data_IF_771019836006
#
_entry.id   IF_771019836006
#
_cell.length_a   1.000
_cell.length_b   1.000
_cell.length_c   1.000
_cell.angle_alpha   90.00
_cell.angle_beta   90.00
_cell.angle_gamma   90.00
#
_symmetry.space_group_name_H-M   'P 1'
#
loop_
_entity.id
_entity.type
_entity.pdbx_description
1 polymer ?
#
# COMPACT_ATOMS: atom_id res chain seq x y z
N UNK A 1 -17.49 4.72 -12.01
CA UNK A 1 -16.55 4.71 -11.66
C UNK A 1 -16.14 2.90 -12.24
N UNK A 2 -15.41 2.74 -12.61
CA UNK A 2 -14.79 1.71 -13.36
C UNK A 2 -14.22 0.80 -12.35
N UNK A 3 -14.29 -0.22 -11.68
CA UNK A 3 -13.75 -0.69 -10.98
C UNK A 3 -12.61 -1.42 -11.68
N UNK A 4 -11.22 -1.13 -10.97
CA UNK A 4 -10.23 -1.62 -11.83
C UNK A 4 -9.65 -3.08 -11.19
N UNK A 5 -9.28 -4.07 -12.54
CA UNK A 5 -9.33 -4.91 -13.03
C UNK A 5 -8.28 -5.55 -11.73
N UNK A 6 -8.45 -6.43 -10.67
CA UNK A 6 -7.17 -7.61 -10.09
C UNK A 6 -6.44 -7.78 -11.01
N UNK A 7 -4.96 -7.44 -10.42
CA UNK A 7 -3.49 -7.32 -10.99
C UNK A 7 -3.27 -6.56 -11.59
N UNK A 8 -4.00 -5.16 -12.11
CA UNK A 8 -3.92 -3.61 -12.37
C UNK A 8 -2.74 -2.88 -11.43
N UNK A 9 -1.84 -2.22 -11.46
CA UNK A 9 -1.19 -1.72 -10.39
C UNK A 9 -2.05 -0.51 -11.04
N UNK A 10 -2.93 -0.37 -9.50
CA UNK A 10 -3.65 0.89 -9.52
C UNK A 10 -2.81 2.48 -9.88
N UNK A 11 -3.05 2.89 -11.27
CA UNK A 11 -2.24 4.45 -11.00
C UNK A 11 -3.70 5.32 -10.92
N UNK A 12 -3.10 5.57 -9.11
CA UNK A 12 -4.22 6.83 -9.48
C UNK A 12 -3.30 7.96 -9.72
N UNK A 13 -4.19 8.98 -10.12
CA UNK A 13 -3.90 10.49 -10.46
C UNK A 13 -3.77 11.18 -8.91
N UNK A 14 -3.04 12.19 -9.16
CA UNK A 14 -3.24 12.61 -7.90
C UNK A 14 -4.78 13.38 -7.90
N UNK A 15 -5.36 14.26 -8.96
CA UNK A 15 -6.78 14.61 -8.87
C UNK A 15 -7.65 13.42 -8.57
N UNK A 16 -7.43 11.93 -8.86
CA UNK A 16 -8.35 10.93 -8.07
C UNK A 16 -8.06 11.18 -6.77
N UNK A 17 -7.20 10.86 -5.83
CA UNK A 17 -6.27 10.83 -4.69
C UNK A 17 -6.95 11.60 -3.90
N UNK A 18 -7.39 13.62 -4.38
CA UNK A 18 -7.70 14.58 -3.66
C UNK A 18 -9.47 14.45 -3.60
N UNK A 19 -9.83 13.47 -5.01
CA UNK A 19 -11.46 13.60 -4.82
C UNK A 19 -11.65 11.93 -3.98
N UNK A 20 -11.12 11.71 -3.44
CA UNK A 20 -11.26 10.12 -2.49
C UNK A 20 -11.14 11.16 -1.32
N UNK A 21 -9.90 12.00 -0.93
CA UNK A 21 -10.23 12.81 0.09
C UNK A 21 -10.98 13.63 0.93
N UNK A 22 -11.64 13.90 -0.15
CA UNK A 22 -12.75 15.04 0.56
C UNK A 22 -13.93 14.10 0.27
N UNK A 23 -14.08 12.88 -0.35
CA UNK A 23 -15.06 12.19 0.02
C UNK A 23 -14.94 11.34 1.12
N UNK A 24 -14.27 10.80 1.82
CA UNK A 24 -13.89 10.58 2.78
C UNK A 24 -13.73 12.01 3.73
N UNK A 25 -13.84 12.73 3.96
CA UNK A 25 -14.14 13.92 4.67
C UNK A 25 -12.71 14.33 5.48
N UNK A 26 -11.59 13.91 4.70
CA UNK A 26 -10.24 14.77 4.50
C UNK A 26 -10.01 16.23 4.84
N UNK A 27 -9.77 17.20 5.04
CA UNK A 27 -9.17 18.55 4.66
C UNK A 27 -7.89 18.00 3.32
N UNK A 28 -8.46 18.77 2.24
CA UNK A 28 -7.20 18.29 1.35
C UNK A 28 -6.30 19.43 1.32
N UNK A 29 -6.17 20.66 1.84
CA UNK A 29 -4.48 21.09 1.80
C UNK A 29 -3.95 21.13 2.70
N UNK A 30 -4.32 20.41 3.98
CA UNK A 30 -3.73 19.45 4.93
C UNK A 30 -3.21 18.68 4.53
N UNK A 31 -3.97 17.89 3.69
CA UNK A 31 -3.23 16.28 3.15
C UNK A 31 -1.84 16.92 2.14
N UNK A 32 -2.64 17.89 0.82
CA UNK A 32 -1.16 18.38 -0.03
C UNK A 32 -0.15 18.39 1.13
N UNK A 33 0.28 19.23 2.38
CA UNK A 33 1.25 19.74 2.63
C UNK A 33 1.62 18.25 3.79
N UNK A 34 1.22 17.89 4.05
CA UNK A 34 1.19 16.59 4.55
C UNK A 34 1.92 15.66 3.75
N UNK A 35 1.60 15.68 2.90
CA UNK A 35 2.23 14.58 1.57
C UNK A 35 3.70 15.45 1.18
N UNK A 36 4.10 16.39 1.47
CA UNK A 36 5.28 17.37 1.57
C UNK A 36 6.38 16.74 2.82
N UNK A 37 5.77 16.38 3.61
CA UNK A 37 6.81 16.06 4.73
C UNK A 37 7.68 14.79 4.77
N UNK A 38 9.24 15.15 5.41
CA UNK A 38 9.99 14.96 4.99
C UNK A 38 9.70 13.52 5.96
N UNK A 39 9.02 13.57 6.91
CA UNK A 39 9.01 12.30 7.83
C UNK A 39 7.85 11.00 7.19
N UNK A 40 6.90 11.16 6.17
CA UNK A 40 6.31 10.72 5.55
C UNK A 40 7.36 9.94 4.15
N UNK A 41 8.19 11.21 3.86
CA UNK A 41 8.65 10.62 2.96
C UNK A 41 9.96 9.24 3.39
N UNK A 42 10.39 9.53 4.69
CA UNK A 42 11.24 8.62 5.31
C UNK A 42 10.88 7.27 5.37
N UNK A 43 9.33 6.91 5.70
CA UNK A 43 8.41 6.41 5.91
C UNK A 43 8.71 5.36 4.11
N UNK A 44 8.06 5.82 3.48
CA UNK A 44 8.69 5.21 2.21
C UNK A 44 9.58 4.20 1.84
N UNK A 45 10.46 5.44 2.08
CA UNK A 45 11.94 4.99 1.71
C UNK A 45 12.64 3.63 2.58
N UNK A 46 12.15 3.51 3.94
CA UNK A 46 12.57 2.89 4.65
C UNK A 46 11.93 1.51 4.52
N UNK A 47 10.26 1.47 3.99
CA UNK A 47 9.52 0.91 3.48
C UNK A 47 10.03 0.02 2.15
N UNK A 48 10.42 1.00 1.46
CA UNK A 48 11.24 0.06 -0.03
C UNK A 48 12.95 -0.50 0.66
N UNK A 49 12.90 -0.07 1.02
CA UNK A 49 14.38 -0.63 1.48
C UNK A 49 14.19 -2.33 2.19
N UNK A 50 12.91 -2.18 3.36
CA UNK A 50 13.05 -3.25 4.04
C UNK A 50 12.32 -4.07 2.92
N UNK A 51 11.22 -3.84 1.52
CA UNK A 51 11.29 -4.69 1.06
C UNK A 51 11.88 -5.41 -0.05
N UNK A 52 13.54 -4.22 -0.47
CA UNK A 52 14.37 -5.24 -1.22
C UNK A 52 14.74 -6.04 -0.29
N UNK A 53 15.13 -6.42 1.39
CA UNK A 53 16.13 -7.42 1.97
C UNK A 53 14.93 -8.34 2.13
N UNK A 54 14.13 -8.15 2.14
CA UNK A 54 12.79 -9.26 2.25
C UNK A 54 12.56 -9.83 0.39
N UNK A 55 13.28 -9.42 -0.21
CA UNK A 55 12.86 -9.84 -1.95
C UNK A 55 12.09 -9.85 -2.22
N UNK A 56 11.04 -8.39 -1.83
CA UNK A 56 9.47 -8.38 -2.03
C UNK A 56 9.61 -7.47 -3.54
N UNK A 57 9.07 -7.94 -4.63
CA UNK A 57 9.61 -7.28 -5.84
C UNK A 57 8.04 -7.15 -6.34
N UNK A 58 6.82 -7.14 -5.82
CA UNK A 58 5.70 -7.43 -5.90
C UNK A 58 4.67 -7.20 -5.02
N UNK A 59 3.35 -6.37 -4.95
CA UNK A 59 2.41 -6.25 -4.11
C UNK A 59 1.02 -6.80 -4.58
N UNK A 60 0.34 -7.56 -3.92
CA UNK A 60 0.66 -7.22 -1.87
C UNK A 60 1.38 -8.50 -1.83
N UNK A 61 2.45 -7.88 -0.61
CA UNK A 61 3.25 -9.19 -0.05
C UNK A 61 2.35 -8.73 1.30
N UNK A 62 2.84 -10.81 2.48
CA UNK A 62 2.65 -10.65 3.47
C UNK A 62 3.82 -11.06 4.29
N UNK A 63 4.13 -10.54 6.05
CA UNK A 63 5.24 -11.16 6.31
C UNK A 63 4.85 -11.60 7.22
N UNK A 64 4.89 -13.39 8.09
CA UNK A 64 4.04 -14.15 8.91
C UNK A 64 5.25 -14.89 10.07
N UNK A 65 5.67 -14.16 10.60
CA UNK A 65 6.67 -14.88 11.56
C UNK A 65 7.54 -14.69 10.80
N UNK A 66 8.87 -16.11 10.40
CA UNK A 66 10.18 -16.11 9.97
C UNK A 66 9.77 -16.02 8.13
N UNK A 67 8.44 -16.10 7.45
CA UNK A 67 7.98 -16.67 6.29
C UNK A 67 7.56 -15.21 5.51
N UNK A 68 8.01 -14.68 4.36
CA UNK A 68 7.47 -14.08 3.48
C UNK A 68 6.84 -14.62 2.11
N UNK A 69 5.36 -13.91 2.78
CA UNK A 69 4.33 -14.28 1.41
C UNK A 69 4.21 -13.17 0.41
N UNK A 70 4.93 -13.45 -0.97
CA UNK A 70 4.85 -12.30 -1.92
C UNK A 70 3.56 -12.99 -2.98
N UNK A 71 2.65 -11.89 -3.20
CA UNK A 71 1.79 -12.27 -4.06
C UNK A 71 0.15 -12.15 -3.16
N UNK A 72 -0.42 -12.56 -4.36
CA UNK A 72 -1.73 -12.57 -3.71
C UNK A 72 -2.55 -13.78 -2.70
N UNK A 73 -2.78 -13.57 -1.55
CA UNK A 73 -2.97 -15.19 -0.78
C UNK A 73 -4.61 -15.01 -0.26
N UNK A 74 -4.83 -16.42 -0.31
CA UNK A 74 -6.15 -16.78 -0.46
C UNK A 74 -6.15 -16.91 1.39
N UNK A 75 -7.74 -16.20 2.06
CA UNK A 75 -7.82 -16.44 3.11
C UNK A 75 -8.02 -17.66 4.16
N UNK A 76 -7.46 -19.01 3.47
CA UNK A 76 -7.56 -20.13 3.81
C UNK A 76 -6.69 -20.50 4.47
N UNK A 77 -5.38 -19.87 3.50
CA UNK A 77 -4.20 -20.09 3.41
C UNK A 77 -3.58 -19.34 4.32
N UNK A 78 -4.10 -18.07 4.61
CA UNK A 78 -3.68 -17.16 6.13
C UNK A 78 -3.84 -18.06 6.76
N UNK A 79 -5.47 -18.26 7.64
CA UNK A 79 -6.00 -19.03 8.86
C UNK A 79 -4.81 -20.26 9.27
N UNK A 80 -4.07 -20.91 8.04
CA UNK A 80 -3.17 -22.22 8.08
C UNK A 80 -1.72 -21.42 8.74
N UNK A 81 -1.57 -20.41 8.63
CA UNK A 81 -0.30 -19.57 8.48
C UNK A 81 0.18 -19.34 10.11
N UNK A 82 -1.06 -19.14 10.59
CA UNK A 82 -1.78 -18.58 11.85
C UNK A 82 -1.95 -19.31 13.08
N UNK A 83 -2.88 -20.59 12.65
CA UNK A 83 -2.96 -21.65 13.50
C UNK A 83 -1.82 -22.75 13.81
#
# INVERSE_FOLDING_TARGET
>A
MKVPRPGAVAQLSEFDILTIARHVGLEVEQLKRDMEDRAIENVLERNCALAKELYINVTPALVLGDEVISGVLKIHTLERFIA
#
